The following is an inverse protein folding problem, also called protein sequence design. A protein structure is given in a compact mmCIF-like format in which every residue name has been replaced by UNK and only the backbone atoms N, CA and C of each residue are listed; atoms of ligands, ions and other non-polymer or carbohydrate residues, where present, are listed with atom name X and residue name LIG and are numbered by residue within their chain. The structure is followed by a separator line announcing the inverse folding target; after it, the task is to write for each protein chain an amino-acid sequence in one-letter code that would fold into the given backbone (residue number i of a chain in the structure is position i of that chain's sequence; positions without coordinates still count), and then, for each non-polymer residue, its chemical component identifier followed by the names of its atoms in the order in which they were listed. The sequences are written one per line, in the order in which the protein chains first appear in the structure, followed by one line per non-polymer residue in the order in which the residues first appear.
data_IF_117768663026
#
_entry.id   IF_117768663026
#
_cell.length_a   1.000
_cell.length_b   1.000
_cell.length_c   1.000
_cell.angle_alpha   90.00
_cell.angle_beta   90.00
_cell.angle_gamma   90.00
#
_symmetry.space_group_name_H-M   'P 1'
#
loop_
_entity.id
_entity.type
_entity.pdbx_description
1 polymer ?
#
# COMPACT_ATOMS: atom_id res chain seq x y z
N UNK A 1 -7.00 31.39 -33.80
CA UNK A 1 -6.76 30.42 -34.40
C UNK A 1 -5.33 30.49 -34.61
N UNK A 2 -4.39 29.84 -34.49
CA UNK A 2 -4.45 28.43 -33.97
C UNK A 2 -3.29 28.02 -34.18
N UNK A 3 -2.27 27.31 -32.94
CA UNK A 3 -1.46 26.35 -33.07
C UNK A 3 -1.78 25.39 -31.86
N UNK A 4 -1.70 24.09 -32.80
CA UNK A 4 -1.83 22.71 -32.11
C UNK A 4 -0.23 22.54 -32.00
N UNK A 5 -0.17 22.26 -30.48
CA UNK A 5 1.03 21.08 -30.70
C UNK A 5 0.96 19.65 -29.99
N UNK A 6 1.40 18.78 -31.06
CA UNK A 6 0.73 17.77 -30.44
C UNK A 6 1.94 17.52 -30.17
N UNK A 7 1.83 16.75 -28.97
CA UNK A 7 3.54 16.44 -27.65
C UNK A 7 3.10 15.20 -26.65
N UNK A 8 3.23 13.85 -27.10
CA UNK A 8 3.70 12.96 -26.24
C UNK A 8 4.71 12.97 -25.76
N UNK A 9 4.53 13.66 -24.72
CA UNK A 9 6.00 13.78 -23.66
C UNK A 9 5.65 13.40 -22.31
N UNK A 10 5.99 11.73 -21.93
CA UNK A 10 5.94 11.67 -20.43
C UNK A 10 6.05 12.11 -19.34
N UNK A 11 5.54 12.86 -18.73
CA UNK A 11 5.90 13.43 -17.10
C UNK A 11 7.14 14.19 -17.12
N UNK A 12 7.46 15.16 -17.60
CA UNK A 12 8.65 16.13 -17.60
C UNK A 12 8.33 16.65 -16.07
N UNK A 13 9.45 17.44 -15.05
CA UNK A 13 9.34 17.04 -14.19
C UNK A 13 8.89 18.84 -13.81
N UNK A 14 7.91 19.08 -13.21
CA UNK A 14 7.32 20.46 -13.66
C UNK A 14 8.35 21.69 -13.07
N UNK A 15 8.55 22.77 -13.88
CA UNK A 15 9.37 24.23 -13.89
C UNK A 15 9.13 24.68 -12.12
N UNK A 16 10.44 24.05 -11.65
CA UNK A 16 10.32 24.73 -9.69
C UNK A 16 10.10 22.93 -9.04
N UNK A 17 9.99 21.67 -9.68
CA UNK A 17 10.06 20.82 -8.96
C UNK A 17 11.68 19.94 -8.41
N UNK A 18 12.93 21.11 -8.59
CA UNK A 18 13.67 20.73 -8.21
C UNK A 18 13.61 20.68 -6.61
N UNK A 19 14.25 19.88 -6.20
CA UNK A 19 15.05 19.89 -4.77
C UNK A 19 16.04 20.74 -4.49
N UNK A 20 15.76 21.34 -3.68
CA UNK A 20 16.83 22.43 -3.30
C UNK A 20 18.11 21.67 -3.39
N UNK A 21 19.22 21.78 -3.65
CA UNK A 21 20.77 21.31 -3.63
C UNK A 21 21.05 21.80 -2.49
N UNK A 22 21.99 20.94 -1.67
CA UNK A 22 21.85 20.80 -0.56
C UNK A 22 20.31 20.15 1.15
N UNK A 23 19.37 20.05 0.34
CA UNK A 23 18.10 19.29 0.99
C UNK A 23 19.22 17.33 1.41
N UNK A 24 20.01 17.71 1.92
CA UNK A 24 20.04 15.80 3.08
C UNK A 24 18.94 15.60 3.48
N UNK A 25 18.73 14.43 2.43
CA UNK A 25 17.02 13.59 3.32
C UNK A 25 17.78 13.07 4.36
N UNK A 26 16.71 13.35 5.52
CA UNK A 26 17.13 13.48 7.04
C UNK A 26 17.39 11.92 7.27
N UNK A 27 18.50 11.65 7.36
CA UNK A 27 18.88 10.33 7.97
C UNK A 27 18.30 9.56 8.45
N UNK A 28 16.88 9.96 9.20
CA UNK A 28 16.36 8.45 10.02
C UNK A 28 14.95 8.80 9.63
N UNK A 29 14.59 9.25 8.03
CA UNK A 29 13.77 9.05 7.43
C UNK A 29 13.08 7.72 7.01
N UNK A 30 13.92 7.04 7.19
CA UNK A 30 13.68 5.18 6.90
C UNK A 30 12.84 5.10 7.89
N UNK A 31 11.84 4.02 7.42
CA UNK A 31 10.86 3.00 8.43
C UNK A 31 12.24 2.05 9.33
N UNK A 32 11.95 2.43 10.45
CA UNK A 32 12.93 1.30 11.37
C UNK A 32 12.63 -0.02 11.63
N UNK A 33 13.49 -1.15 11.08
CA UNK A 33 13.13 -2.72 10.62
C UNK A 33 12.21 -2.76 12.21
N UNK A 34 11.16 -3.26 12.06
CA UNK A 34 10.44 -3.82 13.62
C UNK A 34 10.79 -5.25 13.76
N UNK A 35 11.94 -6.00 13.00
CA UNK A 35 12.13 -6.74 13.50
C UNK A 35 11.06 -8.05 12.77
N UNK A 36 10.14 -7.55 12.42
CA UNK A 36 8.56 -8.41 11.67
C UNK A 36 8.48 -8.64 9.99
N UNK A 37 9.10 -9.12 9.83
CA UNK A 37 9.02 -9.45 8.21
C UNK A 37 7.56 -9.71 7.71
N UNK A 38 6.94 -8.05 7.21
CA UNK A 38 5.99 -7.85 6.32
C UNK A 38 5.80 -8.70 5.11
N UNK A 39 5.16 -9.66 5.43
CA UNK A 39 4.14 -11.24 3.89
C UNK A 39 3.60 -10.33 3.49
N UNK A 40 2.88 -10.78 2.03
CA UNK A 40 1.34 -9.98 1.82
C UNK A 40 1.05 -11.68 0.83
N UNK A 41 -0.11 -11.90 1.37
CA UNK A 41 -0.65 -13.16 0.44
C UNK A 41 -1.90 -12.66 0.00
N UNK A 42 -2.22 -13.11 -1.77
CA UNK A 42 -2.91 -12.64 -1.89
C UNK A 42 -3.80 -14.26 -2.60
N UNK A 43 -5.68 -13.86 -2.00
CA UNK A 43 -6.02 -15.01 -2.25
C UNK A 43 -7.28 -14.74 -2.45
N UNK A 44 -7.55 -15.51 -3.98
CA UNK A 44 -8.91 -15.44 -4.44
C UNK A 44 -9.70 -16.18 -4.21
N UNK A 45 -10.96 -15.39 -4.03
CA UNK A 45 -12.34 -15.68 -3.21
C UNK A 45 -13.79 -15.08 -4.22
N UNK A 46 -15.17 -15.76 -3.91
CA UNK A 46 -16.12 -14.90 -4.47
C UNK A 46 -16.03 -13.83 -3.18
N UNK A 47 -17.20 -12.86 -3.78
CA UNK A 47 -17.26 -11.81 -3.36
C UNK A 47 -18.26 -12.12 -1.84
N UNK A 48 -19.17 -13.09 -2.10
CA UNK A 48 -19.81 -13.32 -0.86
C UNK A 48 -19.11 -14.29 0.25
N UNK A 49 -18.00 -14.89 -0.32
CA UNK A 49 -17.04 -15.99 0.68
C UNK A 49 -16.32 -14.34 1.74
N UNK A 50 -15.77 -13.58 0.56
CA UNK A 50 -14.90 -12.23 1.37
C UNK A 50 -15.74 -11.02 1.88
N UNK A 51 -17.12 -11.44 2.08
CA UNK A 51 -18.21 -10.75 3.04
C UNK A 51 -18.16 -10.99 4.52
N UNK A 52 -18.36 -12.46 4.16
CA UNK A 52 -18.48 -13.56 5.35
C UNK A 52 -17.13 -13.46 6.20
N UNK A 53 -16.16 -13.46 6.09
CA UNK A 53 -14.41 -13.69 6.25
C UNK A 53 -14.59 -11.88 7.53
N UNK A 54 -14.99 -10.98 6.14
CA UNK A 54 -15.40 -9.64 7.42
C UNK A 54 -16.09 -9.83 8.36
N UNK A 55 -17.12 -10.51 8.45
CA UNK A 55 -18.33 -10.27 9.45
C UNK A 55 -17.95 -11.14 10.54
N UNK A 56 -17.32 -12.29 10.02
CA UNK A 56 -16.47 -13.05 11.20
C UNK A 56 -15.39 -12.42 11.80
N UNK A 57 -14.64 -11.59 11.21
CA UNK A 57 -13.46 -11.15 11.97
C UNK A 57 -14.24 -10.24 12.96
N UNK A 58 -14.86 -9.08 12.22
CA UNK A 58 -15.85 -8.25 13.15
C UNK A 58 -16.39 -8.69 14.45
N UNK A 59 -16.64 -9.59 14.46
CA UNK A 59 -18.05 -10.64 15.52
C UNK A 59 -16.55 -10.94 16.45
N UNK A 60 -15.33 -11.47 16.01
CA UNK A 60 -14.20 -12.08 16.68
C UNK A 60 -13.66 -10.59 17.49
N UNK A 61 -13.64 -9.55 16.80
CA UNK A 61 -12.99 -8.42 17.34
C UNK A 61 -11.47 -8.03 16.69
N UNK A 62 -11.62 -8.95 15.73
CA UNK A 62 -9.48 -8.90 15.04
C UNK A 62 -10.28 -8.47 13.64
N UNK A 63 -8.45 -7.97 13.56
CA UNK A 63 -8.20 -7.59 11.87
C UNK A 63 -8.58 -9.18 11.27
N UNK A 64 -9.26 -8.78 9.79
CA UNK A 64 -9.28 -10.15 8.77
C UNK A 64 -7.94 -11.25 8.63
N UNK A 65 -6.68 -10.62 8.59
CA UNK A 65 -5.32 -11.29 8.63
C UNK A 65 -5.21 -12.01 9.84
N UNK A 66 -5.26 -11.14 11.27
CA UNK A 66 -5.20 -11.86 12.02
C UNK A 66 -6.38 -13.09 12.50
N UNK A 67 -7.62 -12.82 11.96
CA UNK A 67 -8.56 -13.78 12.71
C UNK A 67 -8.32 -14.86 11.38
N UNK A 68 -7.74 -14.69 10.43
CA UNK A 68 -7.36 -15.73 9.23
C UNK A 68 -5.81 -16.79 9.44
N UNK A 69 -4.83 -16.14 10.31
CA UNK A 69 -4.10 -16.54 11.20
C UNK A 69 -4.25 -17.42 12.14
N UNK A 70 -4.72 -16.63 13.23
CA UNK A 70 -5.61 -17.73 14.12
C UNK A 70 -6.61 -18.76 13.91
N UNK A 71 -7.16 -19.06 12.55
CA UNK A 71 -7.84 -19.66 11.67
C UNK A 71 -7.28 -20.93 11.41
N UNK A 72 -6.10 -20.65 11.20
CA UNK A 72 -5.09 -22.02 10.39
C UNK A 72 -3.97 -22.17 10.77
N UNK A 73 -3.35 -21.69 11.99
CA UNK A 73 -2.29 -21.49 13.42
C UNK A 73 -2.81 -22.41 14.36
N UNK A 74 -4.43 -22.50 14.93
CA UNK A 74 -4.91 -23.03 15.91
C UNK A 74 -3.58 -24.01 16.62
N UNK A 75 -3.56 -23.39 17.60
CA UNK A 75 -3.42 -23.88 19.19
C UNK A 75 -4.58 -24.07 20.43
#
# INVERSE_FOLDING_TARGET
MSDGNNGNGWGGARAGAGKKKGSAGNPGSGRKPTGLKRVSFCVSCQPEELQQIKELAAEAGKTVSRFLLDAVLKD
#
